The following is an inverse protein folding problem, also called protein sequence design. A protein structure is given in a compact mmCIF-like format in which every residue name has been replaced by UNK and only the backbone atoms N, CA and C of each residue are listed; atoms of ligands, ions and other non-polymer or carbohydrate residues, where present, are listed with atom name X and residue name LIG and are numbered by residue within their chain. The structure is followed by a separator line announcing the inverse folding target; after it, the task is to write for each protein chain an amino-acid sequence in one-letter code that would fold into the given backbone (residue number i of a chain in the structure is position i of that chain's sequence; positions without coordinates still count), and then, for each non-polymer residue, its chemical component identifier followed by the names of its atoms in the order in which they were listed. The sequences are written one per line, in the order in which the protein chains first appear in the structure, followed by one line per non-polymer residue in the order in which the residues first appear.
data_IF_888745766251
#
_entry.id   IF_888745766251
#
_cell.length_a   1.000
_cell.length_b   1.000
_cell.length_c   1.000
_cell.angle_alpha   90.00
_cell.angle_beta   90.00
_cell.angle_gamma   90.00
#
_symmetry.space_group_name_H-M   'P 1'
#
loop_
_entity.id
_entity.type
_entity.pdbx_description
1 polymer ?
#
# COMPACT_ATOMS: atom_id res chain seq x y z
N UNK A 1 9.67 10.97 32.24
CA UNK A 1 10.28 10.70 31.53
C UNK A 1 10.55 8.74 30.90
N UNK A 2 9.23 8.39 30.10
CA UNK A 2 9.81 6.98 30.63
C UNK A 2 10.04 6.80 29.17
N UNK A 3 11.35 5.94 29.30
CA UNK A 3 12.15 5.54 28.38
C UNK A 3 11.42 5.35 27.21
N UNK A 4 11.30 5.11 25.95
CA UNK A 4 10.82 3.97 25.26
C UNK A 4 11.94 2.53 25.24
N UNK A 5 11.25 1.64 25.54
CA UNK A 5 12.03 0.34 25.60
C UNK A 5 12.54 -0.24 24.44
N UNK A 6 14.14 -0.13 24.26
CA UNK A 6 14.94 -0.51 23.42
C UNK A 6 14.11 -2.26 23.82
N UNK A 7 13.57 -2.61 23.03
CA UNK A 7 13.23 -3.86 22.84
C UNK A 7 14.77 -4.53 21.84
N UNK A 8 15.36 -5.61 22.83
CA UNK A 8 16.44 -5.79 22.70
C UNK A 8 16.62 -6.98 21.10
N UNK A 9 17.54 -6.85 19.99
CA UNK A 9 17.98 -7.24 19.49
C UNK A 9 18.55 -8.63 19.80
N UNK A 10 18.06 -9.96 19.94
CA UNK A 10 18.50 -10.98 20.59
C UNK A 10 19.00 -11.98 18.93
N UNK A 11 20.31 -12.56 19.23
CA UNK A 11 20.92 -12.92 18.09
C UNK A 11 20.41 -14.60 17.76
N UNK A 12 20.56 -14.92 16.45
CA UNK A 12 20.28 -16.29 16.18
C UNK A 12 21.03 -17.48 17.08
N UNK A 13 19.78 -17.85 17.09
CA UNK A 13 20.20 -19.74 17.06
C UNK A 13 18.41 -20.40 16.96
N UNK A 14 18.79 -21.53 16.27
CA UNK A 14 17.79 -22.15 15.53
C UNK A 14 16.68 -22.79 16.16
N UNK A 15 15.34 -22.77 16.07
CA UNK A 15 14.16 -23.35 16.91
C UNK A 15 12.99 -22.58 16.87
N UNK A 16 11.72 -22.58 16.73
CA UNK A 16 10.72 -21.77 16.65
C UNK A 16 10.34 -20.11 17.15
N UNK A 17 10.69 -19.83 15.79
CA UNK A 17 10.29 -18.39 15.58
C UNK A 17 9.97 -17.86 13.86
N UNK A 18 9.64 -19.25 13.29
CA UNK A 18 8.75 -18.75 12.10
C UNK A 18 7.07 -19.41 12.26
N UNK A 19 6.64 -19.52 13.29
CA UNK A 19 5.65 -19.86 13.30
C UNK A 19 4.72 -18.27 13.62
N UNK A 20 3.25 -18.50 13.30
CA UNK A 20 2.39 -17.66 12.94
C UNK A 20 2.07 -17.28 14.30
N UNK A 21 2.39 -16.37 14.53
CA UNK A 21 1.51 -15.44 16.15
C UNK A 21 0.60 -14.89 16.22
N UNK A 22 -0.78 -15.33 16.70
CA UNK A 22 -2.24 -14.43 16.39
C UNK A 22 -1.75 -12.97 17.17
N UNK A 23 -2.17 -11.82 16.90
CA UNK A 23 -2.29 -10.40 17.48
C UNK A 23 -4.11 -10.34 17.40
N UNK A 24 -4.37 -10.89 18.82
CA UNK A 24 -5.89 -11.17 18.95
C UNK A 24 -6.11 -10.29 19.45
N UNK A 25 -5.84 -8.96 19.80
CA UNK A 25 -5.52 -7.79 19.82
C UNK A 25 -6.53 -6.94 18.67
N UNK A 26 -5.07 -7.31 17.67
CA UNK A 26 -5.68 -6.44 15.97
C UNK A 26 -6.77 -7.13 15.58
N UNK A 27 -6.98 -8.73 16.07
CA UNK A 27 -7.58 -9.71 15.21
C UNK A 27 -9.46 -8.59 15.10
N UNK A 28 -9.96 -8.72 16.94
CA UNK A 28 -10.73 -8.33 17.64
C UNK A 28 -11.20 -7.26 17.07
N UNK A 29 -10.26 -6.02 17.01
CA UNK A 29 -10.41 -4.45 16.61
C UNK A 29 -10.99 -4.56 15.27
N UNK A 30 -9.88 -4.96 14.11
CA UNK A 30 -10.08 -5.07 12.71
C UNK A 30 -11.52 -5.84 12.65
N UNK A 31 -11.95 -6.85 12.91
CA UNK A 31 -12.70 -7.63 12.76
C UNK A 31 -13.95 -7.26 13.44
N UNK A 32 -14.00 -6.59 14.54
CA UNK A 32 -14.92 -6.09 15.31
C UNK A 32 -15.70 -4.65 14.37
N UNK A 33 -14.51 -3.79 14.17
CA UNK A 33 -14.81 -2.66 13.36
C UNK A 33 -15.23 -3.14 11.73
N UNK A 34 -14.55 -3.67 11.22
CA UNK A 34 -15.33 -4.37 10.06
C UNK A 34 -16.66 -4.69 10.12
N UNK A 35 -17.27 -5.49 11.07
CA UNK A 35 -18.31 -5.99 11.14
C UNK A 35 -19.61 -5.03 11.38
N UNK A 36 -18.93 -3.80 12.16
CA UNK A 36 -19.78 -2.97 12.44
C UNK A 36 -19.75 -1.79 11.17
N UNK A 37 -18.98 -1.55 10.59
CA UNK A 37 -18.93 -0.77 9.37
C UNK A 37 -19.77 -1.39 8.36
N UNK A 38 -20.07 -2.63 8.23
CA UNK A 38 -20.72 -3.56 6.73
C UNK A 38 -21.93 -3.57 7.41
N UNK A 39 -22.61 -3.69 9.03
CA UNK A 39 -23.91 -3.45 8.99
C UNK A 39 -24.39 -2.39 9.47
N UNK A 40 -23.93 -1.84 10.61
CA UNK A 40 -24.54 -0.55 10.85
C UNK A 40 -25.70 -0.05 10.30
N UNK A 41 -24.81 0.74 9.47
CA UNK A 41 -25.46 1.42 8.05
C UNK A 41 -26.38 1.18 7.40
N UNK A 42 -26.05 -0.19 6.89
CA UNK A 42 -27.23 -0.75 5.89
C UNK A 42 -28.01 -0.94 7.04
N UNK A 43 -28.54 -1.57 8.44
CA UNK A 43 -29.40 -2.09 8.76
C UNK A 43 -30.06 -0.45 9.34
N UNK A 44 -29.57 0.63 9.86
CA UNK A 44 -30.07 1.37 9.96
C UNK A 44 -31.06 2.29 8.75
N UNK A 45 -30.48 2.08 7.58
CA UNK A 45 -30.96 2.30 6.16
C UNK A 45 -32.84 1.79 6.13
N UNK A 46 -32.59 0.57 6.18
CA UNK A 46 -33.61 -0.79 6.46
C UNK A 46 -34.83 -0.46 7.31
N UNK A 47 -34.03 -0.03 8.59
CA UNK A 47 -34.79 0.48 9.33
C UNK A 47 -36.18 1.41 9.52
N UNK A 48 -35.46 3.15 9.14
CA UNK A 48 -35.75 4.12 9.13
C UNK A 48 -35.86 4.89 7.65
N UNK A 49 -34.95 4.33 6.81
CA UNK A 49 -35.39 5.02 5.52
C UNK A 49 -34.79 6.56 5.70
N UNK A 50 -33.80 6.65 6.50
CA UNK A 50 -33.65 8.05 7.03
C UNK A 50 -32.26 8.17 6.28
N UNK A 51 -31.62 8.77 4.72
CA UNK A 51 -31.11 9.38 4.28
C UNK A 51 -31.01 10.74 3.96
N UNK A 52 -30.20 11.33 4.31
CA UNK A 52 -29.80 12.81 3.90
C UNK A 52 -28.62 13.23 3.17
N UNK A 53 -28.07 14.06 2.59
CA UNK A 53 -26.97 14.60 1.89
C UNK A 53 -26.11 14.73 3.38
N UNK A 54 -26.56 15.13 4.51
CA UNK A 54 -25.63 15.70 5.43
C UNK A 54 -24.36 14.40 5.80
N UNK A 55 -24.61 13.30 6.16
CA UNK A 55 -23.94 12.40 6.54
C UNK A 55 -23.11 11.61 4.87
N UNK A 56 -23.82 12.13 3.90
CA UNK A 56 -22.80 11.67 2.56
C UNK A 56 -21.78 12.70 2.72
N UNK A 57 -22.49 13.91 2.67
CA UNK A 57 -21.20 14.91 2.46
C UNK A 57 -19.93 14.68 4.04
N UNK A 58 -20.41 14.39 5.11
CA UNK A 58 -19.49 14.40 6.50
C UNK A 58 -18.90 13.04 5.91
N UNK A 59 -19.36 11.81 5.24
CA UNK A 59 -18.68 10.74 4.65
C UNK A 59 -17.72 11.24 3.77
N UNK A 60 -17.70 11.96 2.92
CA UNK A 60 -17.05 12.30 1.52
C UNK A 60 -16.01 13.26 2.20
N UNK A 61 -16.05 13.99 3.06
CA UNK A 61 -15.31 15.19 3.93
C UNK A 61 -14.18 14.08 4.58
N UNK A 62 -14.16 13.15 5.05
CA UNK A 62 -13.86 12.57 6.25
C UNK A 62 -13.30 11.06 5.37
N UNK A 63 -13.28 10.75 3.88
CA UNK A 63 -12.68 10.02 3.19
C UNK A 63 -11.87 10.72 2.48
N UNK A 64 -11.96 11.95 2.18
CA UNK A 64 -10.86 13.30 1.69
C UNK A 64 -9.65 13.23 3.00
N UNK A 65 -10.37 13.66 4.23
CA UNK A 65 -9.83 13.75 5.33
C UNK A 65 -8.53 12.43 5.51
N UNK A 66 -8.91 11.32 5.42
CA UNK A 66 -7.77 10.28 5.27
C UNK A 66 -7.06 10.12 4.02
N UNK A 67 -7.60 10.31 2.86
CA UNK A 67 -6.38 10.59 2.01
C UNK A 67 -5.33 11.77 1.74
N UNK A 68 -5.55 12.92 2.57
CA UNK A 68 -4.40 13.93 2.82
C UNK A 68 -3.50 13.26 4.14
N UNK A 69 -4.82 12.62 5.31
CA UNK A 69 -3.48 11.87 6.05
C UNK A 69 -2.41 10.85 5.58
N UNK A 70 -3.24 9.87 5.00
CA UNK A 70 -2.23 8.93 4.37
C UNK A 70 -1.30 9.49 3.18
N UNK A 71 -1.80 9.45 2.05
CA UNK A 71 -1.11 9.98 1.08
C UNK A 71 -0.16 11.49 0.88
N UNK A 72 -0.57 12.50 1.51
CA UNK A 72 0.31 13.95 1.66
C UNK A 72 0.84 13.70 2.83
N UNK A 73 0.43 13.45 3.83
CA UNK A 73 1.07 13.16 5.42
C UNK A 73 2.29 11.71 5.42
N UNK A 74 1.99 10.35 5.64
CA UNK A 74 2.07 9.49 6.03
C UNK A 74 3.44 8.69 5.14
N UNK A 75 2.63 9.03 4.10
CA UNK A 75 2.99 8.01 2.46
C UNK A 75 4.78 9.50 1.95
N UNK A 76 3.64 10.46 1.67
CA UNK A 76 4.90 11.18 0.62
C UNK A 76 5.52 12.39 1.20
N UNK A 77 5.47 12.69 2.48
CA UNK A 77 6.04 13.65 3.29
C UNK A 77 7.19 12.76 4.15
N UNK A 78 6.13 12.33 5.23
CA UNK A 78 6.95 11.41 5.86
C UNK A 78 7.63 9.83 5.79
N UNK A 79 7.29 9.56 5.01
CA UNK A 79 8.05 8.03 4.40
C UNK A 79 8.80 8.36 3.26
N UNK A 80 8.45 8.95 2.25
CA UNK A 80 9.89 9.15 1.13
C UNK A 80 10.40 10.87 1.31
N UNK A 81 10.10 11.44 2.15
CA UNK A 81 10.39 12.77 2.08
C UNK A 81 10.10 13.72 0.96
N UNK A 82 9.12 13.20 -0.07
CA UNK A 82 8.99 13.95 -1.11
C UNK A 82 8.38 15.36 -1.43
N UNK A 83 7.75 15.65 0.01
CA UNK A 83 8.15 17.32 -0.01
C UNK A 83 8.19 17.57 1.35
N UNK A 84 8.49 18.77 1.72
CA UNK A 84 8.61 19.12 3.11
C UNK A 84 6.99 19.94 3.45
N UNK A 85 6.23 19.34 4.08
CA UNK A 85 4.91 20.35 5.11
C UNK A 85 5.47 21.04 6.01
N UNK A 86 5.27 22.61 6.17
CA UNK A 86 4.92 23.13 7.33
C UNK A 86 4.37 22.65 8.55
N UNK A 87 4.37 23.23 9.93
CA UNK A 87 4.20 22.84 10.55
C UNK A 87 2.46 22.52 10.96
N UNK A 88 1.61 23.31 10.64
CA UNK A 88 0.51 23.23 9.93
C UNK A 88 -0.33 21.97 9.74
N UNK A 89 0.18 21.96 8.04
CA UNK A 89 -0.01 20.83 7.56
C UNK A 89 0.70 19.32 8.10
N UNK A 90 1.92 19.56 8.80
CA UNK A 90 1.95 18.32 9.66
C UNK A 90 1.32 17.79 10.64
N UNK A 91 0.87 18.46 11.57
CA UNK A 91 -0.32 18.45 12.41
C UNK A 91 -1.40 18.15 12.28
N UNK A 92 -1.81 18.40 10.94
CA UNK A 92 -3.36 18.16 9.94
C UNK A 92 -3.25 16.56 9.31
N UNK A 93 -2.19 16.70 9.10
CA UNK A 93 -1.41 15.38 8.31
C UNK A 93 -1.67 14.51 9.33
N UNK A 94 -1.38 14.42 11.06
CA UNK A 94 -1.39 13.12 11.93
C UNK A 94 -2.71 13.31 12.04
N UNK A 95 -3.79 14.15 12.22
CA UNK A 95 -5.21 13.91 12.49
C UNK A 95 -5.85 13.47 12.17
N UNK A 96 -5.44 13.81 10.21
CA UNK A 96 -6.02 12.95 9.45
C UNK A 96 -6.00 11.63 9.36
N UNK A 97 -4.40 11.40 9.13
CA UNK A 97 -3.62 9.64 9.17
C UNK A 97 -4.26 9.07 10.45
N UNK A 98 -4.75 9.26 11.52
CA UNK A 98 -5.20 8.92 13.15
C UNK A 98 -6.97 8.45 12.55
N UNK A 99 -7.10 9.70 11.41
CA UNK A 99 -8.83 8.86 11.25
C UNK A 99 -8.68 7.93 10.51
N UNK A 100 -7.66 7.05 9.80
CA UNK A 100 -7.78 5.80 9.37
C UNK A 100 -7.95 4.15 10.06
N UNK A 101 -6.86 4.67 11.28
CA UNK A 101 -7.12 3.96 11.76
C UNK A 101 -6.15 2.78 11.73
N UNK A 102 -4.77 3.23 10.88
CA UNK A 102 -3.45 2.30 10.25
C UNK A 102 -2.43 1.88 11.05
N UNK A 103 -2.36 2.62 11.96
CA UNK A 103 -1.65 2.76 13.07
C UNK A 103 -1.07 4.28 13.48
N UNK A 104 -0.07 4.44 14.36
CA UNK A 104 0.46 6.06 14.60
C UNK A 104 1.64 6.33 13.26
N UNK A 105 1.62 7.83 12.75
CA UNK A 105 2.80 8.08 12.26
C UNK A 105 3.82 6.98 11.63
N UNK A 106 4.17 6.82 12.83
CA UNK A 106 5.74 6.39 12.83
C UNK A 106 5.66 4.93 12.74
N UNK A 107 4.98 4.23 12.99
CA UNK A 107 4.83 3.14 12.88
C UNK A 107 4.21 2.43 11.40
N UNK A 108 3.59 3.19 10.86
CA UNK A 108 2.94 3.07 9.40
C UNK A 108 4.44 3.42 8.83
N UNK A 109 4.87 4.54 8.99
CA UNK A 109 6.20 4.76 8.04
C UNK A 109 7.64 3.74 8.09
N UNK A 110 7.83 3.63 9.52
CA UNK A 110 8.73 2.08 9.47
C UNK A 110 8.27 1.04 8.62
N UNK A 111 7.21 0.70 8.79
CA UNK A 111 6.94 -0.90 7.99
C UNK A 111 6.61 -0.37 6.49
N UNK A 112 6.49 0.82 6.35
CA UNK A 112 6.79 1.43 4.79
C UNK A 112 7.61 1.34 3.62
N UNK A 113 8.60 2.28 4.95
CA UNK A 113 10.03 1.78 4.57
C UNK A 113 10.48 0.68 4.50
N UNK A 114 10.11 -0.41 5.38
CA UNK A 114 10.72 -1.63 5.35
C UNK A 114 10.41 -2.02 3.96
N UNK A 115 9.12 -2.34 3.64
CA UNK A 115 8.14 -2.54 2.59
C UNK A 115 8.92 -1.93 1.25
N UNK A 116 9.99 -0.65 0.96
CA UNK A 116 10.30 -0.11 -0.27
C UNK A 116 11.41 -1.00 0.10
N UNK A 117 12.22 -1.06 0.86
CA UNK A 117 13.46 -1.95 1.31
C UNK A 117 13.78 -2.95 0.68
N UNK A 118 12.24 -3.80 1.27
CA UNK A 118 12.66 -5.30 0.84
C UNK A 118 11.56 -5.92 0.42
N UNK A 119 11.15 -5.21 -0.78
CA UNK A 119 9.71 -5.53 -1.32
C UNK A 119 10.39 -7.09 -2.01
N UNK A 120 8.71 -7.74 -1.88
CA UNK A 120 8.81 -9.33 -2.46
C UNK A 120 10.06 -10.06 -1.79
N UNK A 121 10.25 -10.04 -0.71
CA UNK A 121 11.11 -10.58 0.34
C UNK A 121 10.19 -11.17 1.56
N UNK A 122 10.99 -12.17 1.96
CA UNK A 122 10.28 -12.04 3.35
C UNK A 122 10.90 -11.45 4.50
N UNK A 123 11.71 -10.38 4.10
CA UNK A 123 11.54 -8.93 4.85
C UNK A 123 10.33 -7.96 4.38
N UNK A 124 9.90 -8.01 3.63
CA UNK A 124 8.45 -7.08 3.46
C UNK A 124 7.46 -7.66 4.50
N UNK A 125 6.72 -6.63 5.23
CA UNK A 125 5.67 -6.89 6.03
C UNK A 125 4.67 -7.13 4.88
N UNK A 126 4.26 -7.00 3.98
CA UNK A 126 3.37 -7.23 3.07
C UNK A 126 3.15 -7.96 1.98
N UNK A 127 4.48 -9.00 1.95
CA UNK A 127 5.00 -9.49 1.25
C UNK A 127 3.98 -10.42 0.35
N UNK A 128 3.48 -9.55 -1.10
CA UNK A 128 2.18 -10.22 -1.78
C UNK A 128 3.19 -11.70 -2.31
N UNK A 129 4.25 -12.22 -2.32
CA UNK A 129 4.69 -13.68 -2.81
C UNK A 129 3.89 -14.58 -2.10
N UNK A 130 3.28 -14.40 -0.21
CA UNK A 130 3.13 -15.33 0.21
C UNK A 130 1.23 -15.55 -0.38
N UNK A 131 0.65 -14.29 -0.20
CA UNK A 131 -0.68 -14.34 -1.29
C UNK A 131 -1.31 -13.04 -1.36
N UNK A 132 -2.32 -12.82 -2.24
CA UNK A 132 -2.75 -11.82 -2.13
C UNK A 132 -3.69 -11.60 -0.57
N UNK A 133 -4.23 -12.21 -0.22
CA UNK A 133 -5.07 -12.20 1.09
C UNK A 133 -3.99 -11.75 2.10
N UNK A 134 -2.71 -12.48 2.30
CA UNK A 134 -1.63 -11.88 3.08
C UNK A 134 -1.39 -10.23 3.15
N UNK A 135 -0.99 -10.06 1.58
CA UNK A 135 -0.69 -8.56 1.34
C UNK A 135 -2.13 -7.62 1.99
N UNK A 136 -3.19 -8.20 1.48
CA UNK A 136 -4.82 -7.61 1.62
C UNK A 136 -4.82 -7.29 3.12
N UNK A 137 -4.84 -8.35 3.97
CA UNK A 137 -4.58 -7.83 5.78
C UNK A 137 -4.00 -8.96 6.85
N UNK A 138 -3.47 -10.32 5.95
CA UNK A 138 -3.10 -11.05 6.88
C UNK A 138 -2.49 -10.95 7.53
N UNK A 139 -1.00 -10.18 7.27
CA UNK A 139 -0.27 -9.14 7.70
C UNK A 139 -0.74 -9.01 9.05
N UNK A 140 -1.37 -7.55 9.05
CA UNK A 140 -2.63 -7.51 10.40
C UNK A 140 -2.29 -8.52 11.59
N UNK A 141 -2.84 -9.56 11.66
CA UNK A 141 -3.49 -10.54 12.50
C UNK A 141 -2.15 -11.78 12.96
N UNK A 142 -1.23 -11.36 12.65
CA UNK A 142 -0.23 -11.31 13.08
C UNK A 142 1.21 -11.97 12.23
N UNK A 143 2.19 -12.81 13.57
CA UNK A 143 3.54 -12.97 12.03
C UNK A 143 4.85 -13.02 13.09
N UNK A 144 5.95 -13.43 12.74
CA UNK A 144 6.98 -13.33 12.90
C UNK A 144 7.82 -11.64 13.09
N UNK A 145 7.12 -10.60 12.31
CA UNK A 145 7.82 -9.45 12.59
C UNK A 145 7.17 -8.71 13.32
N UNK A 146 7.91 -7.91 13.93
CA UNK A 146 7.41 -6.97 14.64
C UNK A 146 7.85 -5.89 14.05
N UNK A 147 7.39 -4.11 14.01
CA UNK A 147 7.67 -3.26 13.74
C UNK A 147 9.25 -2.62 13.79
N UNK A 148 10.04 -2.39 13.18
CA UNK A 148 10.83 -1.82 13.50
C UNK A 148 11.47 -0.07 13.07
N UNK A 149 11.63 0.45 14.06
CA UNK A 149 11.49 1.61 13.91
C UNK A 149 12.87 2.05 14.03
N UNK A 150 14.19 1.55 13.66
CA UNK A 150 15.38 1.29 13.18
C UNK A 150 15.55 2.54 12.00
N UNK A 151 14.84 2.40 11.26
CA UNK A 151 14.88 3.47 9.96
C UNK A 151 13.85 4.73 10.26
N UNK A 152 12.96 5.15 11.40
CA UNK A 152 12.42 6.01 11.43
C UNK A 152 12.64 7.27 12.47
N UNK A 153 14.65 7.05 12.61
CA UNK A 153 14.84 8.33 13.45
C UNK A 153 14.63 9.67 13.50
N UNK A 154 14.12 9.92 12.16
CA UNK A 154 13.83 11.34 11.90
C UNK A 154 12.79 11.73 12.15
N UNK A 155 11.53 10.54 12.50
CA UNK A 155 10.33 10.77 13.13
C UNK A 155 10.24 10.71 14.34
N UNK A 156 11.17 10.05 14.75
CA UNK A 156 11.40 10.04 16.24
C UNK A 156 11.91 11.62 17.13
N UNK A 157 12.61 12.10 16.10
CA UNK A 157 12.82 13.34 16.47
C UNK A 157 11.60 14.50 16.74
N UNK A 158 10.22 14.42 16.11
CA UNK A 158 9.91 14.53 16.00
C UNK A 158 8.95 14.98 17.20
N UNK A 159 8.37 15.61 17.88
CA UNK A 159 7.41 15.94 19.33
C UNK A 159 5.88 15.50 18.41
N UNK A 160 5.69 15.95 17.74
CA UNK A 160 4.59 15.97 17.28
C UNK A 160 3.73 14.54 16.84
N UNK A 161 5.03 13.73 16.30
CA UNK A 161 4.57 12.42 16.02
C UNK A 161 4.87 11.41 17.30
N UNK A 162 5.77 11.44 17.96
CA UNK A 162 5.69 11.27 19.47
C UNK A 162 5.05 11.14 20.26
N UNK A 163 3.76 12.48 20.02
CA UNK A 163 3.00 12.30 21.08
C UNK A 163 1.85 11.51 20.33
N UNK A 164 1.52 11.75 18.51
CA UNK A 164 0.20 11.01 18.59
C UNK A 164 0.91 9.53 18.60
N UNK A 165 2.14 9.30 18.46
CA UNK A 165 1.88 7.85 18.90
C UNK A 165 2.21 6.78 20.41
N UNK A 166 2.57 8.19 21.16
CA UNK A 166 1.90 7.77 23.00
C UNK A 166 0.67 7.57 23.03
N UNK A 167 0.14 8.94 22.07
CA UNK A 167 -1.33 8.86 22.65
C UNK A 167 -2.59 8.48 21.37
N UNK A 168 -2.06 7.35 20.71
CA UNK A 168 -2.56 7.24 19.20
C UNK A 168 -4.08 6.42 19.38
N UNK A 169 -4.22 5.67 20.57
CA UNK A 169 -5.64 5.86 20.75
C UNK A 169 -6.65 6.99 20.91
N UNK A 170 -6.12 8.01 21.83
CA UNK A 170 -7.42 9.03 21.73
C UNK A 170 -7.17 9.92 20.46
N UNK A 171 -5.82 10.14 19.45
CA UNK A 171 -6.05 10.44 18.32
C UNK A 171 -6.80 10.02 17.63
N UNK A 172 -6.70 8.81 17.68
CA UNK A 172 -7.82 7.77 16.65
C UNK A 172 -8.90 7.53 16.86
N UNK A 173 -9.39 7.44 17.91
CA UNK A 173 -10.67 7.90 18.32
C UNK A 173 -11.33 8.84 17.89
N UNK A 174 -10.59 10.62 18.39
CA UNK A 174 -11.14 11.47 18.72
C UNK A 174 -11.41 12.03 17.27
N UNK A 175 -10.63 11.11 15.59
CA UNK A 175 -10.50 11.52 14.87
C UNK A 175 -11.33 10.51 13.69
N UNK A 176 -11.08 9.68 14.29
CA UNK A 176 -12.22 8.32 13.49
C UNK A 176 -13.82 8.59 13.31
N UNK A 177 -14.03 8.74 15.29
CA UNK A 177 -15.40 9.29 15.70
C UNK A 177 -16.04 10.47 16.51
N UNK A 178 -15.05 11.12 17.03
CA UNK A 178 -15.46 12.46 17.29
C UNK A 178 -15.59 13.18 16.34
N UNK A 179 -14.59 13.59 15.09
CA UNK A 179 -14.89 14.59 14.11
C UNK A 179 -16.34 14.16 13.16
N UNK A 180 -16.91 12.99 12.87
CA UNK A 180 -17.89 12.69 11.82
C UNK A 180 -18.84 13.13 13.48
N UNK A 181 -18.87 12.54 14.54
CA UNK A 181 -20.09 12.68 15.28
C UNK A 181 -20.26 14.37 15.71
N UNK A 182 -19.17 15.38 15.70
CA UNK A 182 -19.00 16.56 15.82
C UNK A 182 -19.74 17.66 14.46
N UNK A 183 -19.21 17.37 13.56
CA UNK A 183 -19.99 17.38 12.18
C UNK A 183 -21.50 17.10 12.02
N UNK A 184 -21.45 15.78 12.25
CA UNK A 184 -23.22 15.55 12.52
C UNK A 184 -24.07 15.69 13.59
N UNK A 185 -23.89 16.49 14.50
CA UNK A 185 -24.48 17.26 15.52
C UNK A 185 -24.21 19.00 15.00
N UNK A 186 -23.58 19.35 14.43
CA UNK A 186 -23.81 20.76 13.72
C UNK A 186 -24.75 20.65 12.34
N UNK A 187 -24.73 19.44 11.72
CA UNK A 187 -25.75 19.37 10.77
C UNK A 187 -27.41 18.50 11.34
N UNK A 188 -27.33 18.40 12.39
CA UNK A 188 -28.59 17.72 13.23
C UNK A 188 -28.42 16.31 12.94
N UNK A 189 -27.65 15.26 12.41
CA UNK A 189 -27.34 14.42 11.88
C UNK A 189 -26.33 13.45 12.60
N UNK A 190 -26.26 13.57 14.30
CA UNK A 190 -24.97 13.03 14.46
C UNK A 190 -24.59 11.44 14.52
N UNK A 191 -25.98 10.78 15.16
CA UNK A 191 -26.31 9.24 14.90
C UNK A 191 -25.77 8.89 13.14
N UNK A 192 -26.52 9.24 12.41
CA UNK A 192 -26.03 9.18 10.88
C UNK A 192 -24.93 9.14 10.31
N UNK A 193 -24.04 10.76 10.73
CA UNK A 193 -22.74 10.56 10.28
C UNK A 193 -21.54 9.67 11.21
N UNK A 194 -21.86 9.75 12.53
CA UNK A 194 -21.54 8.39 13.22
C UNK A 194 -21.13 7.14 12.27
N UNK A 195 -22.54 6.59 12.07
CA UNK A 195 -22.93 5.32 11.19
C UNK A 195 -21.87 5.30 10.34
N UNK A 196 -22.05 6.09 9.19
CA UNK A 196 -21.85 6.40 8.02
C UNK A 196 -20.43 6.75 7.82
N UNK A 197 -20.03 8.08 8.07
CA UNK A 197 -19.09 8.62 8.11
C UNK A 197 -17.71 8.07 9.09
N UNK A 198 -18.08 7.74 10.31
CA UNK A 198 -17.26 6.77 11.42
C UNK A 198 -17.39 5.45 11.18
N UNK A 199 -17.91 4.98 11.29
CA UNK A 199 -17.83 3.63 11.31
C UNK A 199 -17.61 2.81 9.45
N UNK A 200 -18.71 2.97 8.41
CA UNK A 200 -18.98 2.36 7.33
C UNK A 200 -17.80 2.79 6.43
N UNK A 201 -16.92 4.00 6.87
CA UNK A 201 -16.30 4.81 6.12
C UNK A 201 -14.62 4.06 6.37
N UNK A 202 -14.60 4.12 7.93
CA UNK A 202 -13.25 3.19 8.32
C UNK A 202 -13.14 1.96 7.50
N UNK A 203 -13.76 0.94 7.44
CA UNK A 203 -13.90 0.41 6.42
C UNK A 203 -13.62 -0.07 5.27
N UNK A 204 -14.56 1.03 4.71
CA UNK A 204 -14.30 1.61 2.99
C UNK A 204 -12.44 1.89 2.61
N UNK A 205 -12.45 3.20 3.21
CA UNK A 205 -10.87 3.44 3.43
C UNK A 205 -9.86 2.16 3.86
N UNK A 206 -9.47 1.47 4.94
CA UNK A 206 -8.98 0.59 4.84
C UNK A 206 -9.48 -0.87 3.95
N UNK A 207 -10.04 -0.73 3.65
CA UNK A 207 -10.02 -1.95 1.92
C UNK A 207 -9.37 -0.91 0.73
N UNK A 208 -9.69 0.32 0.54
CA UNK A 208 -8.84 1.02 -0.50
C UNK A 208 -7.32 1.32 -0.08
N UNK A 209 -7.28 1.28 1.07
CA UNK A 209 -5.35 1.34 1.21
C UNK A 209 -5.17 0.01 1.19
N UNK A 210 -5.65 -0.97 2.11
CA UNK A 210 -4.99 -2.51 1.39
C UNK A 210 -5.10 -3.20 0.08
N UNK A 211 -5.97 -2.43 -0.79
CA UNK A 211 -6.09 -2.55 -2.17
C UNK A 211 -4.37 -2.63 -2.82
N UNK A 212 -3.61 -1.27 -2.32
CA UNK A 212 -2.57 -0.98 -2.64
C UNK A 212 -1.42 -2.34 -2.61
N UNK A 213 -1.40 -2.71 -1.08
CA UNK A 213 -0.54 -3.94 -1.37
C UNK A 213 -0.62 -4.71 -1.97
N UNK A 214 -2.11 -5.47 -2.14
CA UNK A 214 -2.54 -6.54 -2.81
C UNK A 214 -2.76 -6.09 -4.88
N UNK A 215 -3.70 -5.47 -4.47
CA UNK A 215 -4.35 -5.30 -6.12
C UNK A 215 -2.95 -4.81 -6.74
N UNK A 216 -2.07 -3.75 -6.66
CA UNK A 216 -1.32 -3.01 -7.04
C UNK A 216 -0.37 -3.91 -7.24
N UNK A 217 -0.34 -5.20 -7.09
CA UNK A 217 0.70 -6.26 -7.17
C UNK A 217 0.20 -7.45 -8.20
N UNK A 218 -0.85 -7.03 -8.56
CA UNK A 218 -1.49 -8.44 -9.50
C UNK A 218 -2.00 -7.49 -10.61
N UNK A 219 -2.59 -6.01 -10.84
CA UNK A 219 -3.35 -5.89 -12.01
C UNK A 219 -2.46 -4.31 -12.31
N UNK A 220 -2.20 -4.43 -13.70
CA UNK A 220 -1.49 -3.51 -14.33
C UNK A 220 -0.18 -3.99 -15.17
N UNK A 221 0.65 -2.94 -15.29
CA UNK A 221 2.26 -2.86 -16.51
C UNK A 221 3.14 -2.67 -15.57
N UNK A 222 3.90 -3.19 -15.87
CA UNK A 222 5.19 -2.89 -14.94
C UNK A 222 6.26 -1.99 -16.17
N UNK A 223 6.10 -1.19 -16.15
CA UNK A 223 6.82 -0.19 -17.18
C UNK A 223 8.41 0.73 -16.94
N UNK A 224 8.42 0.63 -15.89
CA UNK A 224 9.73 0.97 -14.95
C UNK A 224 10.72 -0.03 -14.02
N UNK A 225 10.40 -1.26 -13.65
CA UNK A 225 11.10 -1.99 -13.04
C UNK A 225 9.87 -3.33 -13.30
N UNK A 226 10.82 -4.65 -14.13
CA UNK A 226 10.02 -5.52 -14.01
C UNK A 226 10.65 -6.51 -13.08
N UNK A 227 11.26 -6.44 -12.05
CA UNK A 227 12.10 -7.42 -11.27
C UNK A 227 11.09 -7.79 -9.65
N UNK A 228 9.98 -6.75 -9.99
CA UNK A 228 9.29 -6.17 -8.60
C UNK A 228 7.61 -6.82 -9.28
N UNK A 229 6.91 -7.02 -8.70
CA UNK A 229 5.85 -7.30 -8.74
C UNK A 229 4.93 -6.12 -8.39
N UNK A 230 5.17 -4.42 -8.35
CA UNK A 230 4.87 -3.61 -8.35
C UNK A 230 3.81 -3.15 -9.78
N UNK A 231 2.56 -2.62 -9.85
CA UNK A 231 2.01 -2.37 -10.86
C UNK A 231 1.47 -1.21 -10.99
N UNK A 232 1.77 -0.46 -12.46
CA UNK A 232 0.66 0.62 -12.60
C UNK A 232 -0.57 0.49 -13.16
N UNK A 233 -2.04 0.73 -13.01
CA UNK A 233 -3.20 0.64 -13.41
C UNK A 233 -3.99 1.88 -12.74
N UNK A 234 -4.41 2.16 -13.99
CA UNK A 234 -5.58 3.32 -13.63
C UNK A 234 -6.73 3.00 -13.01
N UNK A 235 -7.35 1.76 -12.63
CA UNK A 235 -8.25 1.16 -12.05
C UNK A 235 -7.90 0.66 -10.21
N UNK A 236 -6.73 0.52 -10.09
CA UNK A 236 -5.63 0.74 -9.02
C UNK A 236 -6.06 2.77 -8.56
N UNK A 237 -5.56 3.31 -9.55
CA UNK A 237 -5.24 4.77 -8.93
C UNK A 237 -6.24 5.61 -9.01
N UNK A 238 -7.64 5.18 -9.64
CA UNK A 238 -9.15 5.54 -9.11
C UNK A 238 -9.53 5.64 -7.76
N UNK A 239 -9.16 3.77 -7.67
CA UNK A 239 -9.83 3.21 -6.03
C UNK A 239 -9.21 3.99 -4.86
N UNK A 240 -7.98 3.98 -5.57
CA UNK A 240 -6.79 4.21 -4.02
C UNK A 240 -6.14 6.34 -3.89
N UNK A 241 -6.94 6.97 -4.92
CA UNK A 241 -7.12 8.17 -5.09
C UNK A 241 -5.32 8.22 -5.35
N UNK A 242 -4.93 7.91 -6.77
CA UNK A 242 -3.80 7.83 -7.50
C UNK A 242 -2.52 7.27 -6.65
N UNK A 243 -2.55 6.20 -6.15
CA UNK A 243 -2.04 5.60 -4.93
C UNK A 243 -1.16 4.21 -6.20
N UNK A 244 -1.87 3.81 -7.27
CA UNK A 244 -2.28 3.09 -8.40
C UNK A 244 -1.27 2.94 -9.67
N UNK A 245 -0.36 4.14 -9.69
CA UNK A 245 1.04 4.42 -10.17
C UNK A 245 2.00 3.30 -9.63
N UNK A 246 1.87 2.22 -9.15
CA UNK A 246 2.77 1.46 -8.07
C UNK A 246 3.97 1.29 -8.49
N UNK A 247 4.48 0.67 -9.44
CA UNK A 247 5.42 0.61 -10.61
C UNK A 247 6.24 1.18 -10.67
N UNK A 248 5.66 2.99 -10.87
CA UNK A 248 6.54 3.92 -11.13
C UNK A 248 6.83 4.12 -9.49
N UNK A 249 6.06 4.20 -8.49
CA UNK A 249 6.39 4.88 -7.22
C UNK A 249 7.03 4.23 -6.82
N UNK A 250 7.77 2.59 -6.90
CA UNK A 250 8.43 1.51 -6.34
C UNK A 250 9.71 1.95 -7.19
N UNK A 251 9.91 2.15 -8.54
CA UNK A 251 11.05 3.04 -8.71
C UNK A 251 11.71 3.99 -8.57
N UNK A 252 10.81 5.15 -8.32
CA UNK A 252 10.98 6.52 -8.08
C UNK A 252 10.49 7.03 -6.59
N UNK A 253 10.84 6.78 -5.38
CA UNK A 253 9.88 6.64 -4.44
C UNK A 253 10.04 7.95 -3.54
N UNK A 254 10.87 8.67 -4.14
CA UNK A 254 10.98 9.92 -3.61
C UNK A 254 10.42 11.35 -4.65
N UNK A 255 9.85 10.54 -5.89
CA UNK A 255 8.88 11.74 -6.48
C UNK A 255 7.73 12.26 -5.78
N UNK A 256 7.07 13.11 -5.84
CA UNK A 256 5.90 13.67 -4.84
C UNK A 256 4.96 13.07 -5.17
N UNK A 257 5.28 12.71 -6.58
CA UNK A 257 3.73 12.24 -7.82
C UNK A 257 4.00 10.47 -7.86
N UNK A 258 2.85 10.04 -7.92
CA UNK A 258 2.98 8.22 -7.81
C UNK A 258 2.67 8.67 -9.54
N UNK A 259 1.74 8.83 -9.95
CA UNK A 259 1.40 9.46 -11.22
C UNK A 259 2.28 10.60 -12.02
N UNK A 260 3.44 10.38 -12.45
CA UNK A 260 4.45 11.45 -12.91
C UNK A 260 3.86 11.91 -14.02
N UNK A 261 2.77 11.78 -15.00
CA UNK A 261 2.26 12.22 -16.11
C UNK A 261 1.24 13.57 -15.67
N UNK A 262 1.32 14.34 -16.42
CA UNK A 262 -0.05 15.77 -15.59
C UNK A 262 -1.45 14.88 -15.73
N UNK A 263 -1.76 14.06 -16.96
CA UNK A 263 -3.19 13.37 -17.16
C UNK A 263 -3.04 12.34 -16.21
N UNK A 264 -2.19 11.57 -15.61
CA UNK A 264 -2.12 10.27 -14.66
C UNK A 264 -3.34 11.10 -13.56
N UNK A 265 -4.32 9.93 -13.25
CA UNK A 265 -5.33 9.99 -12.07
C UNK A 265 -4.61 9.89 -10.94
N UNK A 266 -4.21 10.98 -10.13
CA UNK A 266 -3.18 11.38 -8.95
C UNK A 266 -3.44 12.40 -7.99
N UNK A 267 -5.29 12.33 -7.31
CA UNK A 267 -5.48 13.64 -6.72
C UNK A 267 -4.93 13.79 -5.66
N UNK A 268 -3.90 12.75 -4.68
CA UNK A 268 -3.15 13.47 -3.95
C UNK A 268 -1.78 14.32 -4.62
N UNK A 269 -1.58 14.13 -5.69
CA UNK A 269 -0.13 15.28 -6.17
C UNK A 269 -1.12 16.56 -6.54
N UNK A 270 -2.36 16.64 -6.76
CA UNK A 270 -2.92 17.91 -6.99
C UNK A 270 -2.64 18.84 -6.08
N UNK A 271 -3.40 18.17 -4.52
CA UNK A 271 -3.52 18.59 -3.08
C UNK A 271 -2.07 19.19 -3.15
N UNK A 272 -0.85 18.58 -2.96
CA UNK A 272 0.67 18.68 -2.57
C UNK A 272 0.73 20.17 -2.96
N UNK A 273 0.48 19.72 -5.18
CA UNK A 273 0.77 20.88 -5.52
C UNK A 273 0.17 22.51 -5.33
N UNK A 274 -1.17 22.17 -4.61
CA UNK A 274 -2.05 22.90 -4.00
C UNK A 274 -1.58 23.74 -2.86
N UNK A 275 -1.24 22.69 -2.16
CA UNK A 275 -0.65 22.70 -0.73
C UNK A 275 0.97 23.85 -1.00
N UNK A 276 1.86 23.25 -2.07
CA UNK A 276 2.99 24.41 -2.39
C UNK A 276 2.68 25.86 -2.83
N UNK A 277 1.95 25.67 -3.48
CA UNK A 277 1.38 27.15 -3.74
C UNK A 277 0.59 28.27 -2.56
N UNK A 278 -0.16 27.19 -1.84
CA UNK A 278 -0.41 28.30 -0.60
C UNK A 278 0.82 28.46 0.44
N UNK A 279 2.16 28.01 -0.12
CA UNK A 279 3.04 27.97 0.99
C UNK A 279 2.92 27.31 2.29
N UNK A 280 2.14 26.20 1.77
CA UNK A 280 2.21 25.13 3.21
C UNK A 280 3.07 23.86 3.18
N UNK A 281 3.69 23.99 1.75
CA UNK A 281 4.80 22.96 2.14
C UNK A 281 5.79 23.40 0.52
N UNK A 282 6.96 22.88 0.77
CA UNK A 282 8.23 22.95 -0.28
C UNK A 282 8.90 22.05 -0.38
N UNK A 283 9.88 22.28 -1.14
CA UNK A 283 10.29 20.88 -2.00
C UNK A 283 10.42 19.95 -2.47
N UNK A 284 9.24 20.37 -3.23
CA UNK A 284 8.80 19.00 -3.63
C UNK A 284 9.74 18.55 -4.76
N UNK A 285 9.68 17.21 -4.60
CA UNK A 285 10.95 16.48 -5.24
C UNK A 285 10.08 15.69 -6.74
N UNK A 286 10.91 15.97 -7.90
CA UNK A 286 10.55 15.40 -9.04
C UNK A 286 11.67 14.75 -9.61
N UNK A 287 11.34 13.32 -10.28
CA UNK A 287 12.15 12.54 -11.36
C UNK A 287 12.28 13.11 -12.75
N UNK A 288 13.79 13.45 -12.96
CA UNK A 288 14.19 14.08 -14.03
C UNK A 288 13.64 12.78 -15.28
N UNK A 289 12.89 13.60 -16.19
CA UNK A 289 12.68 13.07 -17.53
C UNK A 289 13.55 11.89 -18.33
N UNK A 290 14.71 12.20 -18.06
CA UNK A 290 15.74 11.16 -18.39
C UNK A 290 16.02 9.80 -17.83
N UNK A 291 15.68 10.13 -16.71
CA UNK A 291 16.21 8.89 -15.81
C UNK A 291 14.69 7.78 -16.21
N UNK A 292 13.29 8.23 -15.52
CA UNK A 292 12.45 7.63 -16.48
C UNK A 292 12.13 6.95 -17.60
N UNK A 293 12.72 8.18 -19.09
CA UNK A 293 12.72 7.65 -20.18
C UNK A 293 13.71 5.85 -20.19
N UNK A 294 15.27 6.61 -18.96
CA UNK A 294 16.16 5.24 -19.13
C UNK A 294 15.39 3.64 -18.59
N UNK A 295 14.42 3.96 -17.40
CA UNK A 295 14.15 3.17 -16.75
C UNK A 295 13.04 1.92 -17.84
N UNK A 296 12.43 3.35 -18.58
CA UNK A 296 11.60 2.07 -19.45
C UNK A 296 12.00 1.77 -20.89
N UNK A 297 13.06 2.00 -21.04
CA UNK A 297 14.29 1.26 -22.41
C UNK A 297 14.84 0.18 -21.36
N UNK A 298 15.69 0.31 -20.35
CA UNK A 298 15.87 -0.53 -19.26
C UNK A 298 15.21 -1.92 -19.30
N UNK A 299 13.88 -1.35 -19.02
CA UNK A 299 12.55 -2.75 -19.22
C UNK A 299 12.37 -3.29 -20.45
N UNK A 300 12.24 -2.04 -21.12
CA UNK A 300 12.45 -2.99 -22.84
C UNK A 300 13.34 -3.70 -23.37
N UNK A 301 14.71 -3.55 -23.20
CA UNK A 301 15.45 -4.23 -23.69
C UNK A 301 16.03 -5.84 -22.97
N UNK A 302 15.18 -5.37 -21.72
CA UNK A 302 15.24 -7.03 -20.75
C UNK A 302 14.42 -7.93 -21.23
N UNK A 303 12.95 -7.48 -21.80
CA UNK A 303 12.13 -7.86 -22.39
C UNK A 303 12.24 -8.48 -23.74
N UNK A 304 12.91 -7.68 -24.32
CA UNK A 304 13.16 -8.40 -25.71
C UNK A 304 14.78 -9.14 -25.74
N UNK A 305 15.70 -9.42 -24.82
CA UNK A 305 16.96 -10.37 -24.62
C UNK A 305 15.63 -12.09 -23.78
N UNK A 306 15.32 -11.42 -23.16
CA UNK A 306 14.66 -12.27 -22.48
C UNK A 306 13.38 -13.44 -23.86
N UNK A 307 12.87 -12.36 -24.69
CA UNK A 307 12.08 -13.41 -25.79
C UNK A 307 12.97 -13.80 -26.70
N UNK A 308 13.96 -13.36 -26.96
CA UNK A 308 15.30 -13.58 -28.31
C UNK A 308 15.89 -15.08 -27.33
N UNK A 309 16.38 -15.01 -26.29
CA UNK A 309 16.41 -16.67 -25.15
C UNK A 309 16.01 -17.44 -25.25
N UNK A 310 14.44 -17.20 -25.13
CA UNK A 310 13.77 -18.05 -25.25
C UNK A 310 13.07 -18.53 -26.48
N UNK A 311 13.14 -17.56 -27.77
CA UNK A 311 13.27 -18.15 -28.98
C UNK A 311 14.11 -19.54 -29.44
N UNK A 312 15.53 -19.13 -28.84
CA UNK A 312 16.31 -19.67 -29.26
C UNK A 312 16.97 -21.12 -28.42
N UNK A 313 16.03 -21.36 -27.57
CA UNK A 313 16.07 -22.22 -26.32
C UNK A 313 15.02 -23.40 -27.23
N UNK A 314 13.85 -22.84 -27.47
CA UNK A 314 12.87 -23.52 -28.20
C UNK A 314 12.90 -23.88 -29.76
N UNK A 315 14.17 -23.04 -30.61
CA UNK A 315 14.60 -23.28 -31.76
C UNK A 315 16.31 -24.39 -31.45
N UNK A 316 16.29 -24.32 -30.35
CA UNK A 316 16.74 -25.47 -30.12
C UNK A 316 16.29 -27.01 -29.55
N UNK A 317 15.26 -26.66 -28.88
CA UNK A 317 14.68 -28.06 -28.99
C UNK A 317 14.08 -29.07 -29.76
N UNK A 318 13.46 -27.94 -30.88
CA UNK A 318 13.18 -27.98 -31.88
C UNK A 318 14.04 -29.29 -32.79
N UNK A 319 15.30 -28.39 -32.74
CA UNK A 319 16.64 -29.08 -33.66
C UNK A 319 17.22 -30.47 -32.91
N UNK A 320 16.99 -30.53 -31.69
CA UNK A 320 17.16 -31.84 -31.44
C UNK A 320 16.09 -32.82 -31.12
N UNK A 321 14.92 -32.20 -31.62
CA UNK A 321 13.58 -33.72 -31.57
C UNK A 321 14.02 -34.15 -33.30
N UNK A 322 14.38 -33.17 -34.12
CA UNK A 322 14.85 -33.40 -35.52
C UNK A 322 15.66 -34.32 -35.40
N UNK A 323 16.95 -34.06 -35.39
CA UNK A 323 18.09 -34.88 -35.03
C UNK A 323 17.16 -36.48 -34.39
N UNK A 324 16.35 -36.45 -33.18
CA UNK A 324 16.28 -37.99 -32.57
C UNK A 324 15.37 -38.43 -33.90
N UNK A 325 14.56 -38.13 -34.65
CA UNK A 325 13.73 -38.74 -35.89
C UNK A 325 14.42 -38.88 -36.79
N UNK A 326 15.35 -37.87 -37.37
CA UNK A 326 16.36 -37.99 -38.79
C UNK A 326 17.70 -39.28 -38.28
N UNK A 327 17.99 -39.47 -36.67
CA UNK A 327 19.30 -40.79 -36.43
C UNK A 327 18.35 -42.36 -36.21
N UNK A 328 17.15 -42.05 -36.51
CA UNK A 328 16.44 -43.26 -36.19
C UNK A 328 16.74 -44.60 -37.73
N UNK A 329 17.42 -45.11 -37.69
CA UNK A 329 17.94 -45.59 -39.04
C UNK A 329 16.24 -46.62 -38.92
N UNK A 330 16.57 -46.96 -40.38
CA UNK A 330 14.94 -47.74 -41.02
C UNK A 330 15.60 -49.40 -40.71
N UNK A 331 14.60 -49.16 -39.38
CA UNK A 331 15.22 -50.97 -38.75
C UNK A 331 15.38 -52.18 -40.14
N UNK A 332 16.47 -52.69 -40.52
CA UNK A 332 16.75 -53.44 -41.46
C UNK A 332 16.39 -54.86 -40.80
N UNK A 333 14.90 -55.21 -41.37
CA UNK A 333 13.78 -56.44 -41.10
C UNK A 333 14.84 -57.63 -41.97
N UNK A 334 15.94 -58.12 -41.93
CA UNK A 334 16.31 -59.30 -42.75
C UNK A 334 15.14 -60.37 -42.74
N UNK A 335 14.23 -60.86 -43.79
CA UNK A 335 13.66 -62.28 -43.84
C UNK A 335 14.67 -63.04 -43.48
N UNK A 336 13.61 -64.07 -42.34
CA UNK A 336 14.26 -65.24 -42.34
C UNK A 336 14.06 -66.15 -43.61
N UNK A 337 15.12 -66.64 -43.89
CA UNK A 337 15.40 -68.01 -44.80
C UNK A 337 14.98 -68.84 -44.12
N UNK A 338 13.37 -69.55 -44.39
CA UNK A 338 12.73 -71.07 -44.12
C UNK A 338 13.75 -72.28 -45.30
N UNK A 339 14.23 -72.90 -44.55
CA UNK A 339 14.77 -74.59 -45.11
C UNK A 339 13.78 -75.51 -44.77
#
# INVERSE_FOLDING_TARGET
MIRLKKNAVIGHRGSSKDQFQANWSVIFFIGGMHLLGLTLWPLYVILTGSIQWAEVLVFCGMMFLGFLGIGVGYHRAFSHRAHRPNQFLRILSLIAGASTAEGSAIVWCADHRRHHRHEDTDRDPYNVKRSFWWAHMGWMFGGPMTTDFSNCRDLERDPWVRHQHHYYLFWMLGACFGIPLLAGFLLGRPLEALLLAGFTRLFVFQQLTYLINSMAHYMGRRPYCDQITARDSLICAILTSGEGWHNYHHRFPFDYRNGHRWYHWDPTKWLIQFCWLLGLTKDLKTTRPEAVEAAKEAVRKNRQSSSETHWDEKLEEKWDEFKALTNQEPSTARPSQRN
#
